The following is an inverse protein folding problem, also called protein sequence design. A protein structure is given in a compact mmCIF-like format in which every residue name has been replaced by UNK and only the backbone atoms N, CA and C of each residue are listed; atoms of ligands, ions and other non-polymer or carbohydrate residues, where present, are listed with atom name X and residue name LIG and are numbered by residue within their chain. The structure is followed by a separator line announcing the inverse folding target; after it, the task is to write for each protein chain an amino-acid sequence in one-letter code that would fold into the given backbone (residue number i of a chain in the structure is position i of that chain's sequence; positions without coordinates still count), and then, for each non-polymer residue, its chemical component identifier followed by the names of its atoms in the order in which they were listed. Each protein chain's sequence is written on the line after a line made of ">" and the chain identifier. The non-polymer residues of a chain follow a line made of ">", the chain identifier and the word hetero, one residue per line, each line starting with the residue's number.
data_IF_211520865752
#
_entry.id   IF_211520865752
#
_cell.length_a   1.000
_cell.length_b   1.000
_cell.length_c   1.000
_cell.angle_alpha   90.00
_cell.angle_beta   90.00
_cell.angle_gamma   90.00
#
_symmetry.space_group_name_H-M   'P 1'
#
loop_
_entity.id
_entity.type
_entity.pdbx_description
1 polymer ?
#
# COMPACT_ATOMS: atom_id res chain seq x y z
N UNK A 1 -1.25 5.06 -8.66
CA UNK A 1 0.75 5.72 -9.17
C UNK A 1 1.38 4.57 -10.44
N UNK A 2 1.44 4.26 -11.47
CA UNK A 2 2.15 3.71 -12.41
C UNK A 2 3.53 3.76 -12.04
N UNK A 3 4.14 2.58 -11.69
CA UNK A 3 5.77 2.05 -11.51
C UNK A 3 6.03 0.74 -12.32
N UNK A 4 7.21 0.97 -12.15
CA UNK A 4 7.60 -0.79 -12.10
C UNK A 4 7.62 -1.23 -10.94
N UNK A 5 7.31 -2.87 -10.83
CA UNK A 5 7.50 -3.53 -9.91
C UNK A 5 8.87 -3.59 -9.17
N UNK A 6 8.84 -4.25 -8.06
CA UNK A 6 10.28 -4.30 -7.54
C UNK A 6 11.28 -5.27 -8.21
N UNK A 7 11.07 -5.99 -9.15
CA UNK A 7 11.64 -6.84 -9.92
C UNK A 7 12.27 -6.06 -11.89
N UNK A 8 11.25 -4.58 -11.99
CA UNK A 8 11.67 -4.03 -13.26
C UNK A 8 11.11 -4.90 -14.36
N UNK A 9 10.32 -5.55 -13.67
CA UNK A 9 10.11 -6.42 -14.88
C UNK A 9 8.56 -6.24 -15.58
N UNK A 10 7.71 -5.38 -15.04
CA UNK A 10 5.92 -5.07 -15.26
C UNK A 10 5.86 -3.63 -15.13
N UNK A 11 5.05 -2.70 -15.87
CA UNK A 11 4.81 -1.46 -15.25
C UNK A 11 3.16 -1.64 -14.51
N UNK A 12 2.57 -0.76 -13.65
CA UNK A 12 1.10 -0.87 -13.05
C UNK A 12 1.41 -0.53 -12.03
N UNK A 13 0.29 -0.74 -11.11
CA UNK A 13 0.35 -0.20 -9.97
C UNK A 13 0.43 -1.14 -8.71
N UNK A 14 1.74 -1.62 -8.18
CA UNK A 14 2.11 -2.35 -7.38
C UNK A 14 2.15 -2.15 -5.92
N UNK A 15 2.03 -3.62 -5.26
CA UNK A 15 1.16 -3.82 -3.85
C UNK A 15 2.76 -3.04 -2.79
N UNK A 16 3.28 -3.72 -3.32
CA UNK A 16 5.19 -3.66 -2.82
C UNK A 16 5.32 -2.33 -2.89
N UNK A 17 5.50 -1.44 -3.81
CA UNK A 17 5.76 0.12 -4.15
C UNK A 17 4.52 1.33 -3.71
N UNK A 18 3.61 0.50 -3.71
CA UNK A 18 2.49 1.28 -3.19
C UNK A 18 2.45 1.36 -1.09
N UNK A 19 3.04 0.28 -0.78
CA UNK A 19 3.10 -0.17 0.39
C UNK A 19 4.07 0.98 1.13
N UNK A 20 5.69 0.68 0.48
CA UNK A 20 6.41 1.64 0.91
C UNK A 20 6.06 3.35 0.44
N UNK A 21 5.78 3.17 -0.78
CA UNK A 21 5.13 4.96 -0.66
C UNK A 21 3.90 5.34 0.61
N UNK A 22 3.13 4.53 0.96
CA UNK A 22 2.70 4.89 2.38
C UNK A 22 3.97 5.16 3.98
N UNK A 23 4.67 4.06 3.61
CA UNK A 23 5.34 3.84 5.17
C UNK A 23 6.78 5.55 4.86
N UNK A 24 7.10 5.19 3.76
CA UNK A 24 7.98 6.88 3.65
C UNK A 24 7.23 8.07 3.93
N UNK A 25 6.09 8.04 3.73
CA UNK A 25 4.56 9.40 3.93
C UNK A 25 4.69 9.48 5.72
N UNK A 26 4.37 8.14 6.09
CA UNK A 26 3.89 8.16 7.49
C UNK A 26 5.34 8.23 8.53
N UNK A 27 6.67 8.03 7.71
CA UNK A 27 7.84 8.62 8.03
C UNK A 27 7.99 9.76 8.30
N UNK A 28 7.64 10.55 6.39
CA UNK A 28 7.71 11.55 6.47
C UNK A 28 7.18 12.92 7.27
N UNK A 29 6.01 12.20 7.84
CA UNK A 29 4.82 12.84 8.64
C UNK A 29 5.58 12.98 9.98
N UNK A 30 5.94 12.07 10.82
CA UNK A 30 6.60 11.65 11.75
C UNK A 30 7.81 12.76 12.01
N UNK A 31 8.93 12.69 11.00
CA UNK A 31 9.93 13.68 11.15
C UNK A 31 9.74 15.40 11.04
N UNK A 32 8.75 15.62 10.34
CA UNK A 32 7.79 17.07 10.29
C UNK A 32 7.06 17.54 11.20
N UNK A 33 6.72 16.31 12.17
CA UNK A 33 6.44 17.03 13.54
C UNK A 33 7.12 16.65 14.28
N UNK A 34 8.05 15.97 14.05
CA UNK A 34 9.48 16.61 15.51
C UNK A 34 10.00 17.80 15.48
N UNK A 35 10.22 18.17 14.08
CA UNK A 35 10.48 19.37 14.24
C UNK A 35 9.73 21.18 14.29
N UNK A 36 8.74 20.65 14.36
CA UNK A 36 7.42 21.42 14.84
C UNK A 36 6.41 21.59 13.37
N UNK A 37 6.87 21.00 12.45
CA UNK A 37 6.24 21.24 11.11
C UNK A 37 4.93 20.62 10.86
N UNK A 38 4.05 21.15 11.98
CA UNK A 38 2.55 20.26 11.97
C UNK A 38 1.62 20.65 10.83
N UNK A 39 1.92 21.57 9.80
CA UNK A 39 1.37 21.69 8.48
C UNK A 39 1.48 20.87 7.58
N UNK A 40 2.86 20.27 7.50
CA UNK A 40 3.56 19.61 6.39
C UNK A 40 3.36 18.47 6.63
N UNK A 41 3.38 17.94 8.58
CA UNK A 41 3.22 16.34 8.84
C UNK A 41 1.97 16.22 8.85
N UNK A 42 0.64 17.42 8.81
CA UNK A 42 -0.76 16.69 8.55
C UNK A 42 -1.00 16.26 6.64
N UNK A 43 -0.23 16.90 6.05
CA UNK A 43 -0.09 16.89 4.50
C UNK A 43 0.49 15.35 4.46
N UNK A 44 1.61 14.99 4.81
CA UNK A 44 1.90 13.89 4.48
C UNK A 44 0.91 12.92 5.08
N UNK A 45 0.90 13.10 6.11
CA UNK A 45 -0.50 11.97 7.28
C UNK A 45 -1.63 11.71 5.58
N UNK A 46 -2.34 12.87 5.40
CA UNK A 46 -3.33 12.79 4.46
C UNK A 46 -2.77 12.26 3.12
N UNK A 47 -1.51 12.19 2.48
CA UNK A 47 -1.07 11.44 1.56
C UNK A 47 -1.28 10.11 2.07
N UNK A 48 -0.77 9.52 2.73
CA UNK A 48 -0.59 8.53 3.44
C UNK A 48 -1.68 7.53 3.70
N UNK A 49 -2.84 7.98 4.00
CA UNK A 49 -3.90 7.79 4.42
C UNK A 49 -4.58 7.03 2.89
N UNK A 50 -4.62 8.38 2.00
CA UNK A 50 -5.08 8.00 0.68
C UNK A 50 -4.55 7.27 -0.03
N UNK A 51 -3.16 6.36 -0.11
CA UNK A 51 -2.37 5.57 -0.45
C UNK A 51 -3.33 4.52 0.24
N UNK A 52 -3.01 4.10 1.61
CA UNK A 52 -3.56 3.15 2.35
C UNK A 52 -5.22 2.95 1.61
N UNK A 53 -5.74 3.70 2.15
CA UNK A 53 -7.19 3.48 1.35
C UNK A 53 -7.43 3.12 -0.40
N UNK A 54 -6.58 3.38 -1.15
CA UNK A 54 -6.23 3.16 -2.69
C UNK A 54 -5.55 1.37 -2.77
N UNK A 55 -4.65 1.21 -1.71
CA UNK A 55 -4.33 -0.06 -1.36
C UNK A 55 -5.39 -0.79 -0.70
N UNK A 56 -6.28 -0.53 0.44
CA UNK A 56 -7.50 -1.68 0.94
C UNK A 56 -8.37 -1.92 -0.69
N UNK A 57 -8.64 -0.51 -1.08
CA UNK A 57 -9.70 -0.38 -2.03
C UNK A 57 -9.46 -1.01 -3.42
N UNK A 58 -8.46 -1.02 -3.71
CA UNK A 58 -8.25 -1.64 -5.69
C UNK A 58 -7.16 -3.09 -5.28
N UNK A 59 -6.08 -3.49 -4.45
CA UNK A 59 -5.36 -4.40 -3.89
C UNK A 59 -5.61 -5.38 -3.60
N UNK A 60 -6.75 -5.09 -2.53
CA UNK A 60 -7.26 -6.72 -1.73
C UNK A 60 -8.23 -7.37 -2.58
N UNK A 61 -7.84 -8.53 -2.42
CA UNK A 61 -8.78 -9.89 -2.81
C UNK A 61 -9.39 -10.29 -2.30
N UNK A 62 -10.65 -9.79 -2.00
CA UNK A 62 -11.88 -10.36 -0.94
C UNK A 62 -12.21 -11.88 -1.44
N UNK A 63 -12.00 -12.41 -2.46
CA UNK A 63 -12.43 -14.09 -2.85
C UNK A 63 -11.72 -14.80 -2.31
N UNK A 64 -10.45 -14.46 -2.29
CA UNK A 64 -9.06 -15.22 -1.65
C UNK A 64 -8.48 -15.04 -0.39
N UNK A 65 -9.06 -13.83 0.22
CA UNK A 65 -8.06 -13.40 0.94
C UNK A 65 -6.88 -12.91 1.42
N UNK A 66 -6.20 -12.70 0.33
CA UNK A 66 -5.02 -12.31 0.18
C UNK A 66 -4.48 -10.65 -0.70
N UNK A 67 -3.55 -10.05 -1.17
CA UNK A 67 -3.28 -8.94 -1.67
C UNK A 67 -2.94 -9.17 -2.86
N UNK A 68 -3.34 -8.74 -4.24
CA UNK A 68 -3.05 -8.95 -5.53
C UNK A 68 -1.28 -8.27 -5.49
N UNK A 69 -0.68 -8.96 -6.48
CA UNK A 69 0.54 -8.08 -6.45
C UNK A 69 0.56 -6.94 -7.18
N UNK A 70 0.19 -6.63 -7.98
CA UNK A 70 -0.01 -5.34 -8.22
C UNK A 70 -1.58 -5.45 -9.41
N UNK A 71 -2.08 -4.19 -10.04
CA UNK A 71 -3.34 -3.97 -10.73
C UNK A 71 -2.75 -2.63 -11.69
N UNK A 72 -3.30 -3.06 -12.95
CA UNK A 72 -3.09 -2.15 -14.25
C UNK A 72 -4.53 -1.05 -13.74
N UNK A 73 -4.13 0.31 -13.60
CA UNK A 73 -5.38 1.74 -13.21
C UNK A 73 -4.88 2.54 -14.39
N UNK A 74 -6.53 2.50 -14.94
CA UNK A 74 -6.57 3.68 -15.49
C UNK A 74 -7.61 4.88 -15.56
N UNK A 75 -7.19 6.11 -15.66
CA UNK A 75 -8.24 7.03 -14.87
C UNK A 75 -8.97 6.63 -13.61
N UNK A 76 -8.71 5.55 -12.90
CA UNK A 76 -9.03 5.31 -11.84
C UNK A 76 -9.82 4.04 -11.75
N UNK A 77 -9.96 3.51 -13.31
CA UNK A 77 -10.48 2.29 -13.27
C UNK A 77 -9.76 0.91 -13.25
N UNK A 78 -9.72 -0.07 -12.61
CA UNK A 78 -8.93 -1.16 -12.72
C UNK A 78 -9.12 -1.77 -13.98
N UNK A 79 -8.23 -1.69 -14.62
CA UNK A 79 -8.00 -2.70 -15.88
C UNK A 79 -8.06 -3.90 -15.89
N UNK A 80 -6.79 -4.23 -14.94
CA UNK A 80 -6.53 -5.66 -14.91
C UNK A 80 -6.00 -5.87 -13.24
N UNK A 81 -6.06 -7.41 -12.65
CA UNK A 81 -5.75 -7.44 -11.62
C UNK A 81 -4.58 -8.61 -11.51
N UNK A 82 -3.20 -8.49 -10.39
CA UNK A 82 -2.41 -10.11 -11.17
C UNK A 82 -2.67 -10.34 -9.22
N UNK A 83 -2.80 -11.81 -9.92
CA UNK A 83 -3.45 -12.41 -9.09
C UNK A 83 -2.36 -13.30 -8.03
N UNK A 84 -1.03 -13.45 -8.92
CA UNK A 84 -0.12 -14.02 -8.30
C UNK A 84 0.83 -13.73 -7.15
N UNK A 85 0.44 -14.71 -6.23
CA UNK A 85 1.26 -14.44 -4.78
C UNK A 85 2.66 -14.38 -5.04
N UNK A 86 3.15 -12.93 -4.48
CA UNK A 86 4.43 -12.68 -4.16
C UNK A 86 4.91 -12.37 -3.20
N UNK A 87 6.44 -12.95 -2.80
CA UNK A 87 6.94 -12.62 -1.34
C UNK A 87 7.36 -10.91 -1.33
N UNK A 88 7.07 -10.37 -1.78
CA UNK A 88 7.61 -8.79 -1.84
C UNK A 88 5.75 -8.29 -0.99
N UNK A 89 4.93 -8.78 -0.76
CA UNK A 89 3.49 -8.56 -0.27
C UNK A 89 3.89 -8.45 1.02
N UNK A 90 5.56 -9.39 1.63
CA UNK A 90 6.04 -9.40 2.97
C UNK A 90 6.08 -8.02 3.60
N UNK A 91 6.09 -6.77 2.89
CA UNK A 91 7.06 -5.47 3.00
C UNK A 91 5.35 -5.24 3.60
N UNK A 92 4.40 -5.27 3.86
CA UNK A 92 3.31 -5.03 3.93
C UNK A 92 3.16 -4.88 5.94
N UNK A 93 3.78 -6.02 6.21
CA UNK A 93 4.22 -6.95 8.02
C UNK A 93 5.58 -5.38 7.91
N UNK A 94 6.31 -5.79 7.31
CA UNK A 94 7.90 -4.83 7.81
C UNK A 94 7.43 -3.58 7.98
N UNK A 95 6.80 -2.91 7.19
CA UNK A 95 6.17 -1.64 6.70
C UNK A 95 5.37 -1.32 8.22
N UNK A 96 4.84 -2.15 9.23
CA UNK A 96 3.30 -2.25 10.24
C UNK A 96 2.10 -1.43 9.30
N UNK A 97 1.87 -1.84 7.91
CA UNK A 97 0.46 -1.86 7.54
C UNK A 97 -0.65 -2.91 7.74
N UNK A 98 -0.06 -4.08 8.22
CA UNK A 98 -0.34 -5.24 8.52
C UNK A 98 0.43 -5.60 10.15
N UNK A 99 -0.79 -5.52 11.22
CA UNK A 99 0.06 -6.27 12.03
C UNK A 99 -0.47 -7.82 12.47
N UNK A 100 0.88 -8.37 12.43
CA UNK A 100 0.45 -9.93 12.69
C UNK A 100 0.23 -10.19 14.22
N UNK A 101 0.32 -9.47 14.61
CA UNK A 101 -0.69 -9.37 16.18
C UNK A 101 -2.22 -9.45 15.96
N UNK A 102 -2.70 -9.00 14.80
CA UNK A 102 -4.07 -8.82 14.80
C UNK A 102 -4.68 -10.14 13.89
N UNK A 103 -5.01 -11.43 14.89
CA UNK A 103 -5.55 -12.40 14.64
C UNK A 103 -7.09 -12.26 13.92
N UNK A 104 -7.45 -12.03 12.55
CA UNK A 104 -8.83 -11.82 11.98
C UNK A 104 -9.41 -13.03 12.51
N UNK A 105 -10.45 -12.89 12.80
CA UNK A 105 -11.61 -13.44 13.24
C UNK A 105 -12.32 -14.53 11.95
N UNK A 106 -11.12 -15.88 11.81
CA UNK A 106 -12.20 -16.91 10.33
C UNK A 106 -12.61 -17.18 11.14
N UNK A 107 -14.01 -16.95 11.54
CA UNK A 107 -14.88 -18.01 11.39
C UNK A 107 -16.09 -16.81 11.08
N UNK A 108 -16.90 -16.52 10.11
CA UNK A 108 -18.19 -16.97 9.44
C UNK A 108 -18.47 -17.07 8.20
#
# INVERSE_FOLDING_TARGET
>A
MASYDLWEERHGTFLHTAAMTWAGLESAAYFSDSFGETVLARSFLKAADEIREGIQKHLWNQDEGYFYRGAEILDGAVLNKDPTPDISSLVLVETGFLDPAIQSDREQ
#
